data_IF_805944905844
#
_entry.id   IF_805944905844
#
_cell.length_a   1.000
_cell.length_b   1.000
_cell.length_c   1.000
_cell.angle_alpha   90.00
_cell.angle_beta   90.00
_cell.angle_gamma   90.00
#
_symmetry.space_group_name_H-M   'P 1'
#
loop_
_entity.id
_entity.type
_entity.pdbx_description
1 polymer ?
#
# COMPACT_ATOMS: atom_id res chain seq x y z
N UNK A 1 -11.57 2.98 -10.50
CA UNK A 1 -10.54 2.20 -10.01
C UNK A 1 -10.38 0.49 -10.49
N UNK A 2 -9.70 -0.17 -10.65
CA UNK A 2 -9.72 -1.64 -11.39
C UNK A 2 -9.09 -1.99 -9.87
N UNK A 3 -7.98 -1.62 -8.94
CA UNK A 3 -7.30 -2.59 -8.32
C UNK A 3 -7.67 -2.01 -6.99
N UNK A 4 -7.70 -2.92 -6.01
CA UNK A 4 -7.92 -2.38 -4.70
C UNK A 4 -5.97 -2.50 -3.44
N UNK A 5 -6.52 -2.57 -2.49
CA UNK A 5 -5.18 -2.22 -1.54
C UNK A 5 -5.73 -2.35 -0.26
N UNK A 6 -4.92 -3.69 0.36
CA UNK A 6 -5.10 -3.36 1.96
C UNK A 6 -3.86 -3.22 2.62
N UNK A 7 -3.63 -2.14 3.20
CA UNK A 7 -2.32 -1.55 3.61
C UNK A 7 -2.33 -2.37 5.54
N UNK A 8 -0.93 -2.79 5.30
CA UNK A 8 -0.93 -3.87 6.82
C UNK A 8 0.43 -3.51 7.28
N UNK A 9 -0.05 -3.54 8.74
CA UNK A 9 1.76 -3.04 9.33
C UNK A 9 1.55 -3.52 10.71
N UNK A 10 2.74 -3.31 11.55
CA UNK A 10 3.15 -3.09 13.05
C UNK A 10 2.48 -2.12 13.09
N UNK A 11 1.62 -2.20 14.62
CA UNK A 11 1.22 -0.74 15.46
C UNK A 11 0.61 -0.28 13.93
N UNK A 12 0.52 1.34 14.47
CA UNK A 12 -0.26 2.28 13.68
C UNK A 12 0.37 3.01 12.48
N UNK A 13 1.42 2.09 11.76
CA UNK A 13 2.06 2.68 10.48
C UNK A 13 1.37 3.11 9.41
N UNK A 14 0.04 1.87 9.01
CA UNK A 14 -0.39 1.57 7.93
C UNK A 14 -1.37 2.88 8.40
N UNK A 15 -2.41 3.04 8.84
CA UNK A 15 -3.39 4.09 9.55
C UNK A 15 -2.48 5.61 8.93
N UNK A 16 -1.60 5.66 10.20
CA UNK A 16 -0.45 6.70 9.86
C UNK A 16 -0.38 7.32 8.34
N UNK A 17 0.20 6.22 7.91
CA UNK A 17 0.22 6.73 6.05
C UNK A 17 -1.10 6.79 5.60
N UNK A 18 -1.97 6.12 5.45
CA UNK A 18 -3.21 6.39 4.74
C UNK A 18 -4.02 7.56 5.29
N UNK A 19 -3.62 8.23 6.83
CA UNK A 19 -4.27 9.27 7.12
C UNK A 19 -3.50 10.69 6.38
N UNK A 20 -2.08 10.57 6.12
CA UNK A 20 -1.35 11.38 5.23
C UNK A 20 -1.97 11.69 3.54
N UNK A 21 -2.52 10.16 3.12
CA UNK A 21 -2.92 10.23 1.87
C UNK A 21 -4.72 11.05 1.72
N UNK A 22 -5.18 10.79 2.97
CA UNK A 22 -6.53 11.22 2.97
C UNK A 22 -6.74 12.72 3.59
N UNK A 23 -5.47 13.11 4.03
CA UNK A 23 -5.64 14.61 3.70
C UNK A 23 -5.70 15.83 2.98
N UNK A 24 -4.62 14.89 1.82
CA UNK A 24 -4.00 15.82 0.49
C UNK A 24 -4.80 14.80 -0.24
N UNK A 25 -6.11 13.77 -0.72
CA UNK A 25 -6.45 13.47 -1.74
C UNK A 25 -7.52 13.06 -1.40
N UNK A 26 -8.02 12.96 0.03
CA UNK A 26 -9.55 12.19 0.60
C UNK A 26 -9.43 10.93 0.79
N UNK A 27 -10.70 10.15 1.11
CA UNK A 27 -10.91 9.11 0.90
C UNK A 27 -10.73 8.24 0.16
N UNK A 28 -10.95 6.71 0.06
CA UNK A 28 -11.01 5.95 -1.01
C UNK A 28 -11.62 4.75 -0.94
N UNK A 29 -12.12 4.42 -1.38
CA UNK A 29 -13.24 3.16 -1.03
C UNK A 29 -12.66 1.87 -1.48
N UNK A 30 -11.76 2.13 -2.33
CA UNK A 30 -10.87 0.53 -2.41
C UNK A 30 -9.45 0.49 -1.69
N UNK A 31 -9.35 1.03 -0.44
CA UNK A 31 -8.25 0.60 0.50
C UNK A 31 -9.36 0.20 2.14
N UNK A 32 -8.41 -0.72 2.45
CA UNK A 32 -8.65 -1.56 3.53
C UNK A 32 -7.57 -1.07 4.55
N UNK A 33 -7.40 -1.05 5.52
CA UNK A 33 -6.03 -0.88 6.44
C UNK A 33 -6.19 -1.79 7.78
N UNK A 34 -5.29 -3.29 7.93
CA UNK A 34 -5.39 -4.07 9.12
C UNK A 34 -3.75 -3.77 9.64
N UNK A 35 -4.35 -3.51 11.06
CA UNK A 35 -2.59 -3.35 11.86
C UNK A 35 -2.51 -4.61 13.30
N UNK A 36 -1.56 -4.70 13.22
CA UNK A 36 -1.24 -5.96 13.98
C UNK A 36 -0.37 -5.54 15.38
N UNK A 37 -0.88 -5.65 16.84
CA UNK A 37 -0.85 -4.77 17.63
C UNK A 37 -0.10 -5.74 18.60
N UNK A 38 0.29 -4.88 19.36
CA UNK A 38 0.96 -6.27 20.61
C UNK A 38 -0.45 -7.24 21.34
N UNK A 39 -0.24 -7.87 21.42
CA UNK A 39 -1.18 -9.18 21.99
C UNK A 39 -1.94 -9.89 20.98
N UNK A 40 -2.04 -9.01 19.75
CA UNK A 40 -3.16 -9.79 18.60
C UNK A 40 -3.09 -10.86 18.70
N UNK A 41 -4.17 -11.68 18.33
CA UNK A 41 -4.19 -12.90 17.93
C UNK A 41 -3.67 -13.13 16.35
N UNK A 42 -2.70 -13.78 15.82
CA UNK A 42 -2.61 -14.50 14.42
C UNK A 42 -3.34 -14.90 13.61
N UNK A 43 -4.21 -15.47 14.23
CA UNK A 43 -5.90 -15.57 13.95
C UNK A 43 -7.06 -14.73 13.33
N UNK A 44 -6.61 -14.48 14.41
CA UNK A 44 -7.88 -12.85 14.22
C UNK A 44 -7.58 -11.85 13.05
N UNK A 45 -5.94 -11.90 13.21
CA UNK A 45 -5.40 -10.98 12.28
C UNK A 45 -6.11 -11.89 10.32
N UNK A 46 -5.63 -13.02 10.39
CA UNK A 46 -6.02 -13.55 9.11
C UNK A 46 -7.06 -13.43 8.60
N UNK A 47 -8.23 -13.66 9.83
CA UNK A 47 -9.59 -13.10 9.54
C UNK A 47 -10.39 -12.44 8.83
N UNK A 48 -9.50 -10.87 9.34
CA UNK A 48 -9.23 -9.57 9.25
C UNK A 48 -9.25 -9.18 7.08
N UNK A 49 -8.36 -10.47 7.61
CA UNK A 49 -7.50 -10.09 5.89
C UNK A 49 -8.52 -11.03 4.70
N UNK A 50 -9.18 -11.91 5.31
CA UNK A 50 -9.90 -12.64 4.45
C UNK A 50 -11.16 -11.81 3.97
N UNK A 51 -11.89 -10.91 5.30
CA UNK A 51 -12.83 -10.36 5.18
C UNK A 51 -12.94 -9.22 4.09
N UNK A 52 -11.57 -8.49 4.37
CA UNK A 52 -11.19 -7.22 3.41
C UNK A 52 -11.26 -7.95 1.99
N UNK A 53 -10.37 -9.12 1.60
CA UNK A 53 -10.51 -9.68 0.40
C UNK A 53 -11.92 -10.51 -0.72
N UNK A 54 -12.56 -10.95 0.59
CA UNK A 54 -13.78 -11.06 0.22
C UNK A 54 -14.87 -10.05 -0.47
N UNK A 55 -14.69 -9.22 0.18
CA UNK A 55 -15.40 -7.50 0.34
C UNK A 55 -14.98 -7.08 -1.01
N UNK A 56 -13.43 -6.59 -1.15
CA UNK A 56 -12.98 -6.02 -2.24
C UNK A 56 -13.21 -6.62 -3.32
N UNK A 57 -13.29 -8.00 -3.33
CA UNK A 57 -13.21 -8.92 -5.15
C UNK A 57 -14.80 -8.60 -5.39
N UNK A 58 -15.23 -8.25 -4.79
CA UNK A 58 -16.70 -7.71 -5.23
C UNK A 58 -16.67 -6.95 -6.78
N UNK A 59 -15.97 -5.88 -6.00
CA UNK A 59 -15.78 -4.82 -6.62
C UNK A 59 -14.37 -4.43 -8.04
N UNK A 60 -13.77 -5.45 -7.41
CA UNK A 60 -11.64 -4.89 -7.54
C UNK A 60 -11.32 -6.03 -8.47
N UNK A 61 -10.57 -6.15 -9.52
CA UNK A 61 -10.07 -6.93 -9.71
C UNK A 61 -9.23 -7.87 -9.42
N UNK A 62 -7.74 -7.12 -8.49
CA UNK A 62 -6.53 -7.36 -8.35
C UNK A 62 -6.34 -6.60 -6.80
N UNK A 63 -5.68 -7.04 -6.26
CA UNK A 63 -5.14 -6.56 -4.56
C UNK A 63 -4.20 -6.85 -4.33
N UNK A 64 -3.45 -5.17 -4.17
CA UNK A 64 -2.06 -5.35 -3.93
C UNK A 64 -2.17 -5.37 -2.21
N UNK A 65 -1.20 -6.26 -1.51
CA UNK A 65 -1.53 -5.65 0.15
C UNK A 65 0.24 -5.60 0.65
N UNK A 66 -0.20 -4.56 1.04
CA UNK A 66 1.10 -3.27 1.20
C UNK A 66 1.33 -3.62 2.66
N UNK A 67 2.64 -4.31 3.16
CA UNK A 67 3.54 -4.68 4.10
C UNK A 67 4.19 -3.47 4.55
N UNK A 68 4.35 -3.29 5.69
CA UNK A 68 5.34 -2.38 6.31
C UNK A 68 6.62 -2.82 6.48
N UNK A 69 7.17 -4.33 6.37
CA UNK A 69 8.27 -4.71 6.38
C UNK A 69 8.20 -6.20 5.75
N UNK A 70 9.20 -6.17 4.83
CA UNK A 70 8.85 -7.53 4.36
C UNK A 70 9.64 -8.37 5.28
N UNK A 71 8.95 -10.02 5.62
CA UNK A 71 9.47 -10.47 6.18
C UNK A 71 9.23 -10.36 7.79
N UNK A 72 8.12 -9.41 7.89
CA UNK A 72 7.35 -9.23 9.42
C UNK A 72 6.10 -9.83 9.76
N UNK A 73 5.14 -10.09 11.19
CA UNK A 73 4.17 -10.95 11.12
C UNK A 73 3.43 -10.23 9.82
N UNK A 74 2.75 -8.91 9.59
CA UNK A 74 2.04 -8.87 9.13
C UNK A 74 2.25 -9.33 7.77
N UNK A 75 3.41 -9.01 7.33
CA UNK A 75 3.73 -9.43 5.79
C UNK A 75 3.37 -11.03 5.66
N UNK A 76 3.71 -11.75 6.65
CA UNK A 76 3.74 -13.70 6.64
C UNK A 76 2.95 -13.80 6.52
N UNK A 77 1.98 -12.97 7.63
CA UNK A 77 0.84 -13.46 7.51
C UNK A 77 -0.30 -13.46 6.61
N UNK A 78 0.34 -11.91 5.75
CA UNK A 78 -0.64 -12.11 4.37
C UNK A 78 -0.27 -12.66 3.53
N UNK A 79 1.02 -13.44 3.15
CA UNK A 79 1.48 -14.42 2.26
C UNK A 79 0.76 -15.72 2.55
N UNK A 80 0.71 -16.41 3.95
CA UNK A 80 -0.16 -17.62 4.02
C UNK A 80 -1.24 -17.25 4.16
N UNK A 81 -2.34 -16.69 3.95
CA UNK A 81 -3.23 -16.42 3.89
C UNK A 81 -4.02 -16.05 2.32
N UNK A 82 -3.32 -15.01 1.58
CA UNK A 82 -3.64 -14.57 0.68
C UNK A 82 -2.79 -14.96 -0.85
N UNK A 83 -1.33 -14.92 -0.36
CA UNK A 83 -0.69 -15.13 -0.92
C UNK A 83 -0.50 -15.91 -1.73
N UNK A 84 -1.27 -17.31 -1.97
CA UNK A 84 -1.70 -18.23 -3.17
C UNK A 84 -3.04 -17.61 -4.60
N UNK A 85 -3.54 -16.46 -3.91
CA UNK A 85 -4.57 -16.29 -4.93
C UNK A 85 -3.88 -15.54 -6.14
N UNK A 86 -4.52 -15.71 -6.94
CA UNK A 86 -3.88 -15.19 -8.37
C UNK A 86 -4.19 -13.69 -8.55
N UNK A 87 -4.84 -13.01 -8.04
CA UNK A 87 -5.45 -11.83 -8.28
C UNK A 87 -4.85 -10.89 -7.05
N UNK A 88 -4.29 -11.32 -6.19
CA UNK A 88 -3.21 -10.64 -4.84
C UNK A 88 -1.98 -10.99 -5.11
N UNK A 89 -1.02 -9.84 -4.71
CA UNK A 89 0.30 -9.36 -4.37
C UNK A 89 0.81 -8.69 -3.51
N UNK A 90 1.35 -9.59 -2.70
CA UNK A 90 1.87 -8.91 -1.43
C UNK A 90 3.38 -8.35 -1.71
N UNK A 91 3.33 -6.87 -1.40
CA UNK A 91 4.71 -5.95 -1.47
C UNK A 91 5.46 -5.80 -0.19
N UNK A 92 6.56 -5.23 0.49
CA UNK A 92 7.10 -4.77 1.02
C UNK A 92 7.83 -3.81 1.25
N UNK A 93 7.48 -2.27 2.20
CA UNK A 93 8.00 -1.03 1.92
C UNK A 93 7.21 -0.21 1.67
N UNK A 94 5.86 -0.58 2.19
CA UNK A 94 5.13 0.11 2.46
C UNK A 94 5.35 1.87 2.60
N UNK A 95 4.93 2.54 1.77
CA UNK A 95 4.83 4.01 2.68
C UNK A 95 3.98 4.78 1.69
N UNK A 96 4.37 6.47 1.66
CA UNK A 96 3.08 7.17 0.89
C UNK A 96 3.18 6.87 -0.50
N UNK A 97 4.63 6.66 -0.91
CA UNK A 97 4.29 6.71 -2.47
C UNK A 97 3.80 5.37 -2.87
N UNK A 98 4.21 3.93 -2.03
CA UNK A 98 3.59 2.83 -2.79
C UNK A 98 2.38 2.82 -2.47
N UNK A 99 1.83 3.31 -1.64
CA UNK A 99 0.39 3.27 -0.78
C UNK A 99 -0.72 3.74 -1.68
N UNK A 100 0.35 5.25 -2.43
CA UNK A 100 -0.77 6.00 -3.25
C UNK A 100 -0.80 5.56 -4.77
N UNK A 101 0.26 5.09 -5.13
CA UNK A 101 0.59 4.41 -7.00
C UNK A 101 -0.56 2.84 -6.85
N UNK A 102 -0.94 2.31 -5.62
CA UNK A 102 -1.65 1.21 -5.81
C UNK A 102 -3.06 1.66 -5.77
N UNK A 103 -3.01 2.17 -4.88
CA UNK A 103 -4.86 2.90 -4.60
C UNK A 103 -5.13 3.20 -6.15
N UNK A 104 -4.14 4.30 -6.71
CA UNK A 104 -4.89 4.62 -8.10
C UNK A 104 -4.28 3.69 -9.15
N UNK A 105 -4.11 2.66 -8.89
CA UNK A 105 -3.53 1.72 -9.96
C UNK A 105 -4.31 1.23 -11.06
N UNK A 106 -4.85 1.44 -12.62
CA UNK A 106 -5.59 1.19 -13.19
C UNK A 106 -5.46 -0.34 -13.99
N UNK A 107 -4.39 -0.81 -13.69
CA UNK A 107 -3.37 -1.90 -14.39
C UNK A 107 -4.52 -2.97 -14.31
N UNK A 108 -4.76 -3.52 -15.65
CA UNK A 108 -5.47 -4.92 -15.44
C UNK A 108 -4.50 -6.15 -15.36
N UNK A 109 -3.10 -6.04 -15.88
CA UNK A 109 -1.93 -6.57 -15.43
C UNK A 109 -1.57 -6.68 -13.61
N UNK A 110 -2.01 -7.56 -13.25
CA UNK A 110 -1.35 -7.17 -11.61
C UNK A 110 0.33 -7.07 -11.34
N UNK A 111 0.78 -7.93 -12.37
CA UNK A 111 2.30 -8.19 -12.14
C UNK A 111 2.63 -6.34 -12.91
N UNK A 112 2.39 -5.45 -13.74
CA UNK A 112 2.49 -4.52 -13.82
C UNK A 112 2.11 -3.88 -13.34
N UNK A 113 1.40 -3.51 -12.35
CA UNK A 113 0.68 -2.53 -11.20
C UNK A 113 1.93 -2.77 -10.52
N UNK A 114 2.36 -3.99 -9.74
CA UNK A 114 3.87 -4.24 -9.04
C UNK A 114 4.73 -3.56 -9.11
N UNK A 115 5.09 -3.59 -10.56
CA UNK A 115 6.24 -2.89 -11.29
C UNK A 115 6.26 -1.55 -11.04
N UNK A 116 5.05 -0.81 -10.93
CA UNK A 116 4.46 0.44 -11.46
C UNK A 116 4.86 1.06 -9.65
N UNK A 117 4.33 0.21 -8.78
CA UNK A 117 4.39 0.69 -7.48
C UNK A 117 5.69 0.49 -6.79
N UNK A 118 6.44 -0.23 -7.31
CA UNK A 118 7.92 -0.61 -6.89
C UNK A 118 8.82 0.51 -7.47
N UNK A 119 8.36 0.65 -9.14
CA UNK A 119 9.33 1.57 -9.53
C UNK A 119 9.40 3.36 -9.10
N UNK A 120 7.87 3.51 -8.87
CA UNK A 120 7.15 5.00 -8.30
C UNK A 120 8.09 5.11 -6.36
N UNK A 121 7.70 3.89 -5.79
CA UNK A 121 8.59 4.03 -4.19
C UNK A 121 9.61 4.49 -4.27
N UNK A 122 10.35 3.62 -5.47
CA UNK A 122 11.98 3.62 -5.54
C UNK A 122 12.59 5.19 -5.53
N UNK A 123 11.62 5.97 -6.79
CA UNK A 123 12.04 7.38 -7.08
C UNK A 123 11.94 7.65 -6.18
N UNK A 124 10.71 7.66 -5.63
CA UNK A 124 10.63 8.52 -4.77
C UNK A 124 11.16 9.16 -3.65
N UNK A 125 12.31 8.21 -3.11
CA UNK A 125 13.58 8.29 -1.74
C UNK A 125 14.52 8.73 -2.71
N UNK A 126 14.53 10.47 -2.58
CA UNK A 126 15.00 11.17 -2.74
C UNK A 126 16.11 11.90 -2.04
N UNK A 127 17.50 12.60 -2.12
CA UNK A 127 17.92 13.93 -1.64
C UNK A 127 17.89 15.24 -1.96
N UNK A 128 17.78 16.14 -1.30
CA UNK A 128 17.31 17.25 -1.85
C UNK A 128 18.78 18.10 -2.16
N UNK A 129 19.03 18.52 -3.08
CA UNK A 129 20.22 18.74 -3.51
C UNK A 129 20.08 20.33 -3.95
N UNK A 130 21.26 21.16 -3.74
CA UNK A 130 20.81 22.63 -4.38
C UNK A 130 21.76 22.74 -5.00
N UNK A 131 21.42 23.55 -5.91
CA UNK A 131 21.91 23.66 -7.77
C UNK A 131 21.70 24.95 -7.69
N UNK A 132 22.36 25.98 -8.19
CA UNK A 132 22.59 27.40 -8.59
C UNK A 132 21.47 28.07 -9.69
N UNK A 133 22.09 26.72 -10.59
CA UNK A 133 21.12 27.38 -11.40
C UNK A 133 19.99 26.60 -12.27
N UNK A 134 19.54 26.00 -11.18
CA UNK A 134 18.19 25.33 -11.30
C UNK A 134 16.31 25.46 -10.47
N UNK A 135 16.90 27.02 -9.57
CA UNK A 135 16.01 27.12 -8.98
C UNK A 135 14.70 27.37 -9.41
N UNK A 136 14.51 27.62 -10.63
CA UNK A 136 13.10 27.89 -11.16
C UNK A 136 12.08 26.87 -11.52
N UNK A 137 13.18 24.84 -10.94
CA UNK A 137 12.52 24.29 -11.16
C UNK A 137 11.35 23.43 -9.76
N UNK A 138 11.82 24.28 -8.54
CA UNK A 138 11.17 23.81 -7.28
C UNK A 138 9.59 24.34 -7.07
N UNK A 139 8.95 23.73 -6.98
CA UNK A 139 7.67 23.96 -6.96
C UNK A 139 7.21 24.17 -5.66
N UNK A 140 6.68 25.28 -5.33
CA UNK A 140 6.79 25.75 -4.13
C UNK A 140 5.73 25.41 -3.06
N UNK A 141 4.45 25.37 -4.18
CA UNK A 141 2.92 24.88 -3.76
C UNK A 141 2.72 23.46 -3.79
N UNK A 142 4.12 22.43 -3.55
CA UNK A 142 4.12 21.09 -3.60
C UNK A 142 2.61 20.93 -2.39
N UNK A 143 2.82 19.70 -2.39
CA UNK A 143 1.57 19.03 -1.24
C UNK A 143 2.40 18.86 -0.39
#
# INVERSE_FOLDING_TARGET
MANAVIAVSHASLASGVYSAIKMIAGEFDNVRVEEFKDNDSLEAFDQKLLVDYEELTKNYKNIFILADLAGGTPFNRSVMTLGDRENVRVIGGLNFASLYTAINSDSDDIDAGVEDIIQTSKESLIVFETKKEEVDDFEEDGI
#
